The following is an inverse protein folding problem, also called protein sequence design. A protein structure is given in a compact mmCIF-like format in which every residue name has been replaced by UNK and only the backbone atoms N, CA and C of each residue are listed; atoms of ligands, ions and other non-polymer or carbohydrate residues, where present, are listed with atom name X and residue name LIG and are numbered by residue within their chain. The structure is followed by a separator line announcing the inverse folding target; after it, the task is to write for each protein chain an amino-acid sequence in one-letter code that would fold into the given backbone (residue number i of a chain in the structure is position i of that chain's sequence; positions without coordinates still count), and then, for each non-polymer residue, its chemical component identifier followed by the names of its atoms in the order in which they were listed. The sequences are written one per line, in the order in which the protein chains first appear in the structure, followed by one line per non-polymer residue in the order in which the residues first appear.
data_IF_365400367918
#
_entry.id   IF_365400367918
#
_cell.length_a   1.000
_cell.length_b   1.000
_cell.length_c   1.000
_cell.angle_alpha   90.00
_cell.angle_beta   90.00
_cell.angle_gamma   90.00
#
_symmetry.space_group_name_H-M   'P 1'
#
loop_
_entity.id
_entity.type
_entity.pdbx_description
1 polymer ?
#
# COMPACT_ATOMS: atom_id res chain seq x y z
N UNK A 1 8.68 -21.48 26.93
CA UNK A 1 7.07 -21.08 26.39
C UNK A 1 6.34 -20.86 27.46
N UNK A 2 5.52 -19.34 27.86
CA UNK A 2 5.47 -18.87 28.88
C UNK A 2 3.61 -18.63 28.42
N UNK A 3 2.74 -18.46 29.31
CA UNK A 3 1.58 -18.48 29.30
C UNK A 3 0.86 -17.40 28.80
N UNK A 4 1.33 -16.66 28.07
CA UNK A 4 0.55 -15.52 27.74
C UNK A 4 -0.08 -15.25 26.18
N UNK A 5 0.52 -16.54 25.54
CA UNK A 5 -0.13 -16.81 24.06
C UNK A 5 -1.24 -17.38 24.31
N UNK A 6 -1.69 -18.02 25.04
CA UNK A 6 -3.04 -18.89 25.03
C UNK A 6 -4.04 -17.94 25.21
N UNK A 7 -4.25 -16.81 25.68
CA UNK A 7 -4.85 -16.28 26.12
C UNK A 7 -5.45 -14.83 25.23
N UNK A 8 -5.00 -14.72 23.96
CA UNK A 8 -5.32 -13.99 22.85
C UNK A 8 -5.41 -14.79 21.83
N UNK A 9 -5.59 -16.08 21.63
CA UNK A 9 -6.08 -17.20 20.66
C UNK A 9 -7.80 -16.97 21.35
N UNK A 10 -7.90 -16.92 22.68
CA UNK A 10 -9.51 -17.16 22.87
C UNK A 10 -9.85 -15.97 22.73
N UNK A 11 -9.84 -15.00 23.16
CA UNK A 11 -10.19 -13.49 22.67
C UNK A 11 -10.93 -13.03 21.11
N UNK A 12 -9.73 -13.65 20.25
CA UNK A 12 -10.24 -14.09 18.76
C UNK A 12 -11.56 -14.49 18.20
N UNK A 13 -11.34 -15.29 18.70
CA UNK A 13 -12.41 -16.66 18.85
C UNK A 13 -13.99 -16.16 19.03
N UNK A 14 -14.17 -15.35 20.16
CA UNK A 14 -14.97 -14.71 20.67
C UNK A 14 -15.77 -13.56 19.76
N UNK A 15 -14.90 -12.79 19.28
CA UNK A 15 -15.62 -11.84 18.59
C UNK A 15 -15.82 -12.02 16.69
N UNK A 16 -15.23 -13.43 16.66
CA UNK A 16 -15.43 -13.82 15.07
C UNK A 16 -16.41 -14.28 15.49
N UNK A 17 -17.66 -15.07 16.26
CA UNK A 17 -18.57 -15.68 16.36
C UNK A 17 -19.72 -14.60 17.05
N UNK A 18 -19.52 -13.70 16.66
CA UNK A 18 -21.04 -12.45 17.22
C UNK A 18 -21.61 -12.30 15.59
N UNK A 19 -20.48 -11.59 14.97
CA UNK A 19 -21.26 -11.43 13.29
C UNK A 19 -21.30 -12.52 12.85
N UNK A 20 -21.77 -14.01 13.05
CA UNK A 20 -22.03 -14.49 12.00
C UNK A 20 -23.57 -15.31 12.59
N UNK A 21 -24.80 -14.71 13.31
CA UNK A 21 -25.66 -14.77 13.95
C UNK A 21 -26.91 -14.52 13.58
N UNK A 22 -26.87 -13.18 12.58
CA UNK A 22 -28.08 -12.52 12.14
C UNK A 22 -28.73 -12.28 10.95
N UNK A 23 -28.12 -13.23 10.24
CA UNK A 23 -28.72 -13.07 8.84
C UNK A 23 -29.86 -14.35 8.59
N UNK A 24 -30.18 -14.85 9.68
CA UNK A 24 -31.50 -15.76 9.49
C UNK A 24 -32.81 -15.36 9.60
N UNK A 25 -32.91 -13.79 9.22
CA UNK A 25 -34.44 -13.33 9.48
C UNK A 25 -34.68 -12.35 8.61
N UNK A 26 -34.40 -13.26 7.18
CA UNK A 26 -35.40 -12.90 5.95
C UNK A 26 -36.34 -13.90 5.81
N UNK A 27 -37.33 -14.23 6.34
CA UNK A 27 -38.77 -14.74 5.52
C UNK A 27 -39.54 -14.09 5.41
N UNK A 28 -40.12 -13.96 3.98
CA UNK A 28 -41.02 -13.67 3.73
C UNK A 28 -42.33 -12.21 4.21
N UNK A 29 -41.99 -11.30 2.92
CA UNK A 29 -43.34 -10.69 2.99
C UNK A 29 -43.82 -9.54 3.56
N UNK A 30 -42.80 -9.49 5.09
CA UNK A 30 -43.33 -7.73 5.78
C UNK A 30 -42.46 -6.78 5.06
N UNK A 31 -42.96 -5.82 4.46
CA UNK A 31 -42.17 -4.18 4.81
C UNK A 31 -42.29 -3.88 6.36
N UNK A 32 -41.20 -3.83 6.81
CA UNK A 32 -40.53 -3.44 8.02
C UNK A 32 -40.95 -1.58 7.89
N UNK A 33 -42.01 -1.64 9.24
CA UNK A 33 -42.79 0.30 9.22
C UNK A 33 -41.13 1.24 9.57
N UNK A 34 -40.91 2.28 9.49
CA UNK A 34 -39.76 3.05 8.81
C UNK A 34 -39.67 3.08 9.87
N UNK A 35 -40.31 3.25 11.32
CA UNK A 35 -39.81 4.06 12.83
C UNK A 35 -38.97 2.35 13.42
N UNK A 36 -39.20 1.35 12.68
CA UNK A 36 -38.70 0.07 13.24
C UNK A 36 -37.42 0.01 12.50
N UNK A 37 -37.08 0.28 11.24
CA UNK A 37 -35.99 0.16 10.37
C UNK A 37 -35.02 1.64 11.07
N UNK A 38 -35.24 2.67 11.55
CA UNK A 38 -34.45 3.56 11.78
C UNK A 38 -34.41 2.90 12.95
N UNK A 39 -34.89 2.99 14.03
CA UNK A 39 -34.06 1.76 15.24
C UNK A 39 -33.21 1.04 15.54
N UNK A 40 -33.28 -0.02 14.17
CA UNK A 40 -32.19 -1.15 13.92
C UNK A 40 -30.85 -0.06 13.55
N UNK A 41 -31.06 0.87 12.64
CA UNK A 41 -29.75 1.45 11.67
C UNK A 41 -29.40 1.83 12.95
N UNK A 42 -29.96 3.00 13.95
CA UNK A 42 -29.72 3.28 15.10
C UNK A 42 -28.95 2.94 15.67
N UNK A 43 -29.31 1.83 16.02
CA UNK A 43 -28.63 0.44 16.86
C UNK A 43 -27.78 -0.10 16.21
N UNK A 44 -27.50 -0.29 15.11
CA UNK A 44 -26.47 -0.74 14.23
C UNK A 44 -25.16 0.13 14.51
N UNK A 45 -25.79 1.60 14.45
CA UNK A 45 -24.64 2.82 14.35
C UNK A 45 -24.02 2.87 15.96
N UNK A 46 -24.86 2.90 16.84
CA UNK A 46 -24.23 2.75 18.00
C UNK A 46 -23.90 1.38 18.49
N UNK A 47 -23.48 0.52 17.62
CA UNK A 47 -22.41 -0.48 18.09
C UNK A 47 -21.61 -0.15 17.40
N UNK A 48 -21.44 -0.27 15.92
CA UNK A 48 -20.32 -0.06 15.51
C UNK A 48 -19.74 1.47 15.59
N UNK A 49 -19.71 2.08 16.59
CA UNK A 49 -19.68 3.32 17.12
C UNK A 49 -18.54 2.75 18.58
N UNK A 50 -18.98 2.28 19.19
CA UNK A 50 -18.48 1.70 20.24
C UNK A 50 -17.31 0.94 19.84
N UNK A 51 -17.82 -0.30 18.98
CA UNK A 51 -16.57 -1.04 18.44
C UNK A 51 -15.67 -0.07 18.06
N UNK A 52 -15.58 1.39 16.84
CA UNK A 52 -14.71 2.32 16.79
C UNK A 52 -13.95 2.63 17.63
N UNK A 53 -14.80 3.44 19.11
CA UNK A 53 -14.34 3.62 19.99
C UNK A 53 -12.72 2.64 20.78
N UNK A 54 -13.75 1.19 21.04
CA UNK A 54 -12.40 0.67 21.65
C UNK A 54 -11.09 0.68 20.43
N UNK A 55 -11.15 0.47 19.48
CA UNK A 55 -10.06 0.48 18.66
C UNK A 55 -9.66 1.42 18.62
N UNK A 56 -10.04 2.68 18.81
CA UNK A 56 -8.89 4.28 18.99
C UNK A 56 -8.23 3.73 20.43
N UNK A 57 -9.12 3.14 21.71
CA UNK A 57 -8.51 3.28 22.73
C UNK A 57 -7.06 1.93 22.74
N UNK A 58 -7.09 1.57 21.84
CA UNK A 58 -5.89 0.22 21.99
C UNK A 58 -4.87 0.94 20.76
N UNK A 59 -5.56 2.04 19.47
CA UNK A 59 -4.23 2.40 18.73
C UNK A 59 -3.44 3.54 19.18
N UNK A 60 -4.17 4.29 20.89
CA UNK A 60 -3.74 5.08 21.30
C UNK A 60 -2.90 4.62 22.57
N UNK A 61 -3.20 3.18 22.78
CA UNK A 61 -2.37 2.66 23.88
C UNK A 61 -0.92 2.04 23.04
N UNK A 62 -1.16 1.59 21.74
CA UNK A 62 0.02 1.12 20.76
C UNK A 62 0.80 2.47 20.48
N UNK A 63 0.56 3.28 19.87
CA UNK A 63 1.38 4.73 20.09
C UNK A 63 2.18 4.64 20.57
N UNK A 64 1.82 4.77 22.28
CA UNK A 64 2.35 5.30 23.93
C UNK A 64 3.42 4.52 24.14
N UNK A 65 3.20 3.20 23.59
CA UNK A 65 3.99 2.03 23.60
C UNK A 65 5.65 2.30 22.74
N UNK A 66 4.93 2.48 21.35
CA UNK A 66 6.04 2.70 20.28
C UNK A 66 6.98 3.96 20.68
N UNK A 67 6.25 5.29 21.28
CA UNK A 67 7.03 6.66 21.39
C UNK A 67 7.67 6.33 22.72
N UNK A 68 7.56 5.30 23.92
CA UNK A 68 8.31 5.29 24.80
C UNK A 68 9.25 4.57 24.44
N UNK A 69 9.38 3.24 23.47
CA UNK A 69 10.69 2.62 22.43
C UNK A 69 11.58 3.62 21.81
N UNK A 70 11.30 4.32 21.08
CA UNK A 70 11.40 5.69 20.52
C UNK A 70 12.74 6.17 21.78
N UNK A 71 11.92 6.93 22.82
CA UNK A 71 12.97 7.37 23.62
C UNK A 71 13.71 6.90 24.52
N UNK A 72 13.71 5.49 24.66
CA UNK A 72 14.64 4.26 25.09
C UNK A 72 15.91 4.67 23.66
N UNK A 73 15.86 4.37 22.69
CA UNK A 73 16.57 4.40 21.13
C UNK A 73 17.78 5.95 21.61
N UNK A 74 16.82 6.43 21.55
CA UNK A 74 17.40 7.89 21.85
C UNK A 74 18.75 8.40 22.96
N UNK A 75 18.26 7.07 23.96
CA UNK A 75 19.40 7.51 25.31
C UNK A 75 20.30 6.69 24.47
N UNK A 76 21.00 6.00 24.34
CA UNK A 76 21.81 5.35 23.49
C UNK A 76 22.60 5.78 22.72
N UNK A 77 22.45 6.94 21.87
CA UNK A 77 23.42 7.25 20.87
C UNK A 77 24.29 9.00 21.66
N UNK A 78 23.77 8.99 23.01
CA UNK A 78 24.55 10.48 23.37
C UNK A 78 25.88 9.65 24.27
N UNK A 79 26.61 8.51 23.96
CA UNK A 79 27.79 8.67 24.18
C UNK A 79 28.84 8.35 23.06
N UNK A 80 29.25 8.86 22.16
CA UNK A 80 29.60 9.15 21.18
C UNK A 80 29.82 10.28 20.20
N UNK A 81 30.19 11.44 21.42
CA UNK A 81 30.30 12.86 20.20
C UNK A 81 31.22 13.43 21.37
N UNK A 82 32.51 12.54 21.31
CA UNK A 82 33.84 13.89 22.25
C UNK A 82 34.68 13.70 21.45
N UNK A 83 35.69 14.41 20.72
CA UNK A 83 36.58 14.54 20.06
C UNK A 83 36.36 14.01 17.87
N UNK A 84 36.67 14.63 17.54
CA UNK A 84 37.51 15.93 17.08
C UNK A 84 37.26 17.27 16.01
N UNK A 85 37.18 18.41 16.59
CA UNK A 85 37.61 19.51 15.67
C UNK A 85 38.31 19.82 15.20
N UNK A 86 38.82 20.89 14.33
CA UNK A 86 39.60 21.17 13.40
C UNK A 86 40.08 20.62 12.21
N UNK A 87 39.75 21.44 10.89
CA UNK A 87 40.64 23.09 10.64
C UNK A 87 39.95 23.00 9.31
N UNK A 88 39.98 24.82 9.06
CA UNK A 88 40.19 25.43 8.27
C UNK A 88 39.66 25.52 6.18
N UNK A 89 38.66 26.45 6.22
CA UNK A 89 38.59 27.62 5.13
C UNK A 89 38.69 26.62 4.36
N UNK A 90 37.95 27.17 2.85
CA UNK A 90 37.41 27.96 2.03
C UNK A 90 38.18 27.72 0.41
N UNK A 91 37.78 28.24 -0.93
CA UNK A 91 37.23 27.30 -1.36
C UNK A 91 38.39 27.58 -2.99
N UNK A 92 37.65 26.82 -3.90
CA UNK A 92 37.51 27.73 -5.21
C UNK A 92 37.50 26.47 -6.82
N UNK A 93 37.05 26.66 -7.63
CA UNK A 93 36.94 26.77 -9.13
C UNK A 93 36.76 25.01 -10.09
N UNK A 94 36.12 24.50 -10.61
CA UNK A 94 35.65 24.90 -12.22
C UNK A 94 36.66 23.58 -12.75
N UNK A 95 35.71 22.99 -13.76
CA UNK A 95 35.90 21.43 -14.62
C UNK A 95 36.74 22.61 -15.71
N UNK A 96 37.14 21.84 -17.04
CA UNK A 96 36.51 20.99 -17.85
C UNK A 96 37.65 19.49 -18.47
N UNK A 97 36.90 18.45 -19.00
CA UNK A 97 37.58 17.93 -20.52
C UNK A 97 38.55 16.53 -19.94
N UNK A 98 37.96 15.43 -20.60
CA UNK A 98 37.49 14.33 -21.48
C UNK A 98 37.60 13.47 -21.70
N UNK A 99 36.64 12.85 -22.45
CA UNK A 99 36.30 11.80 -23.70
C UNK A 99 37.65 11.14 -23.88
N UNK A 100 37.80 9.74 -24.11
CA UNK A 100 36.97 8.28 -24.93
C UNK A 100 37.88 7.67 -24.77
N UNK A 101 37.33 6.26 -25.27
CA UNK A 101 37.53 5.23 -25.78
C UNK A 101 38.76 4.34 -25.13
N UNK A 102 38.18 2.88 -24.96
CA UNK A 102 38.03 1.99 -26.29
C UNK A 102 37.75 0.40 -25.80
N UNK A 103 36.89 -0.42 -25.96
CA UNK A 103 36.76 -1.97 -26.65
C UNK A 103 38.12 -2.85 -26.74
N UNK A 104 37.91 -3.87 -26.42
CA UNK A 104 37.13 -5.38 -26.24
C UNK A 104 37.24 -6.52 -26.29
N UNK A 105 36.65 -7.57 -25.88
CA UNK A 105 36.89 -9.00 -26.44
C UNK A 105 38.27 -9.81 -25.70
N UNK A 106 38.27 -11.01 -25.71
CA UNK A 106 37.40 -12.27 -25.43
C UNK A 106 38.45 -13.29 -24.95
N UNK A 107 37.73 -14.27 -24.42
CA UNK A 107 37.69 -15.81 -24.81
C UNK A 107 36.90 -16.79 -23.76
N UNK A 108 37.03 -17.76 -24.09
CA UNK A 108 35.90 -18.68 -24.24
C UNK A 108 35.61 -19.83 -23.57
N UNK A 109 35.00 -20.94 -23.55
CA UNK A 109 34.27 -21.84 -22.80
C UNK A 109 35.40 -23.25 -22.32
N UNK A 110 34.84 -23.84 -21.17
CA UNK A 110 35.20 -25.40 -21.24
C UNK A 110 34.28 -25.97 -20.14
N UNK A 111 33.38 -26.90 -20.59
CA UNK A 111 32.78 -27.65 -20.40
C UNK A 111 33.03 -28.71 -19.17
N UNK A 112 32.68 -28.74 -17.43
CA UNK A 112 32.60 -30.42 -17.34
C UNK A 112 31.59 -30.68 -15.95
N UNK A 113 31.04 -31.36 -16.12
CA UNK A 113 30.02 -31.79 -15.31
C UNK A 113 30.28 -32.30 -14.15
N UNK A 114 29.49 -31.54 -13.10
CA UNK A 114 29.68 -32.59 -11.79
C UNK A 114 28.39 -32.70 -11.25
N UNK A 115 27.39 -33.13 -10.90
CA UNK A 115 25.74 -33.78 -10.39
C UNK A 115 26.35 -33.60 -9.14
N UNK A 116 25.38 -32.46 -8.51
CA UNK A 116 25.25 -32.37 -6.88
C UNK A 116 23.11 -32.37 -6.82
N UNK A 117 22.65 -33.07 -6.86
CA UNK A 117 21.34 -33.50 -6.65
C UNK A 117 21.33 -33.75 -4.86
N UNK A 118 20.13 -33.07 -5.00
CA UNK A 118 19.61 -33.00 -3.31
C UNK A 118 20.34 -32.66 -1.95
N UNK A 119 20.08 -31.59 -2.23
CA UNK A 119 18.47 -31.07 -1.09
C UNK A 119 17.63 -29.31 -1.19
N UNK A 120 16.95 -29.32 -1.77
CA UNK A 120 16.04 -28.25 -1.62
C UNK A 120 15.16 -28.48 -0.52
N UNK A 121 15.50 -28.01 0.51
CA UNK A 121 15.03 -27.05 1.58
C UNK A 121 14.33 -26.39 1.05
N UNK A 122 13.00 -26.30 0.88
CA UNK A 122 11.97 -25.85 0.61
C UNK A 122 11.51 -25.10 2.24
N UNK A 123 12.58 -24.09 2.33
CA UNK A 123 11.93 -23.10 3.37
C UNK A 123 10.94 -22.18 2.73
N UNK A 124 9.74 -22.31 3.30
CA UNK A 124 8.58 -21.22 3.43
C UNK A 124 8.85 -20.16 3.42
N UNK A 125 8.59 -19.61 2.41
CA UNK A 125 10.15 -17.77 2.27
C UNK A 125 9.22 -17.21 4.03
N UNK A 126 10.40 -16.83 4.72
CA UNK A 126 9.73 -16.12 5.65
C UNK A 126 9.66 -14.87 5.72
N UNK A 127 8.75 -14.34 5.07
CA UNK A 127 8.17 -12.93 4.81
C UNK A 127 8.48 -12.21 5.75
N UNK A 128 9.50 -10.94 5.49
CA UNK A 128 9.96 -9.77 6.37
C UNK A 128 8.94 -9.42 7.44
N UNK A 129 9.01 -8.84 8.47
CA UNK A 129 8.51 -8.09 9.00
C UNK A 129 7.85 -6.93 8.28
N UNK A 130 8.11 -6.22 7.16
CA UNK A 130 8.17 -5.00 6.30
C UNK A 130 6.75 -5.79 5.42
N UNK A 131 7.23 -7.14 4.72
CA UNK A 131 6.05 -7.83 4.25
C UNK A 131 4.55 -8.13 4.72
N UNK A 132 4.95 -8.77 5.71
CA UNK A 132 3.72 -8.51 6.69
C UNK A 132 2.93 -8.14 7.27
N UNK A 133 3.65 -6.95 7.46
CA UNK A 133 2.93 -5.53 7.74
C UNK A 133 1.96 -4.67 6.64
N UNK A 134 2.51 -4.93 5.10
CA UNK A 134 2.17 -4.52 4.21
C UNK A 134 0.86 -5.59 4.03
N UNK A 135 1.27 -6.91 4.24
CA UNK A 135 0.08 -7.52 4.11
C UNK A 135 -1.49 -7.62 4.84
N UNK A 136 -1.24 -6.98 6.21
CA UNK A 136 -2.13 -7.02 7.05
C UNK A 136 -2.73 -5.59 6.65
N UNK A 137 -2.25 -4.20 6.38
CA UNK A 137 -3.35 -3.30 5.82
C UNK A 137 -3.35 -3.40 4.26
N UNK A 138 -2.80 -4.76 3.85
CA UNK A 138 -3.28 -4.60 2.23
C UNK A 138 -4.59 -5.19 2.26
N UNK A 139 -5.01 -6.34 3.31
CA UNK A 139 -5.93 -7.22 4.24
C UNK A 139 -7.24 -5.97 4.52
N UNK A 140 -6.72 -5.18 5.18
CA UNK A 140 -8.11 -4.38 5.75
C UNK A 140 -8.32 -3.14 4.35
N UNK A 141 -7.48 -3.11 3.25
CA UNK A 141 -7.89 -1.93 2.44
C UNK A 141 -8.72 -3.24 1.12
N UNK A 142 -8.38 -4.02 0.98
CA UNK A 142 -8.91 -4.79 0.08
C UNK A 142 -10.59 -4.85 -0.61
N UNK A 143 -11.42 -4.77 0.73
CA UNK A 143 -12.69 -4.25 0.04
C UNK A 143 -12.98 -3.01 -0.40
N UNK A 144 -12.64 -2.16 0.53
CA UNK A 144 -12.51 -0.94 -0.25
C UNK A 144 -12.08 -0.24 -1.58
N UNK A 145 -10.75 -1.13 -2.06
CA UNK A 145 -10.62 -1.15 -3.30
C UNK A 145 -11.02 -1.78 -4.27
N UNK A 146 -11.63 -2.97 -4.19
CA UNK A 146 -12.77 -3.56 -4.74
C UNK A 146 -13.95 -3.11 -4.72
N UNK A 147 -14.74 -2.26 -4.02
CA UNK A 147 -15.53 -1.24 -4.06
C UNK A 147 -15.54 -0.46 -5.43
N UNK A 148 -14.60 0.27 -4.69
CA UNK A 148 -13.76 1.86 -6.02
C UNK A 148 -13.29 0.94 -7.34
N UNK A 149 -12.76 -0.23 -7.21
CA UNK A 149 -12.64 -0.76 -8.60
C UNK A 149 -13.45 -0.70 -9.34
N UNK A 150 -14.79 -1.65 -8.67
CA UNK A 150 -15.79 -1.72 -9.63
C UNK A 150 -16.51 -0.85 -10.11
N UNK A 151 -17.15 0.32 -9.19
CA UNK A 151 -17.64 1.33 -9.30
C UNK A 151 -16.72 2.22 -10.72
N UNK A 152 -15.70 2.12 -11.07
CA UNK A 152 -14.83 2.97 -11.94
C UNK A 152 -14.66 1.61 -13.16
N UNK A 153 -15.20 0.17 -13.45
CA UNK A 153 -15.01 -0.31 -14.29
C UNK A 153 -13.49 -1.05 -14.59
N UNK A 154 -12.69 -1.00 -13.34
CA UNK A 154 -11.57 -1.88 -13.50
C UNK A 154 -11.30 -3.45 -13.12
N UNK A 155 -10.15 -4.02 -13.44
CA UNK A 155 -9.71 -4.68 -13.24
C UNK A 155 -9.59 -4.45 -11.59
N UNK A 156 -9.67 -5.63 -10.59
CA UNK A 156 -9.43 -5.64 -9.13
C UNK A 156 -7.93 -5.54 -9.27
N UNK A 157 -7.43 -6.77 -9.96
CA UNK A 157 -6.33 -7.24 -9.64
C UNK A 157 -5.18 -5.99 -10.07
N UNK A 158 -5.67 -5.21 -11.08
CA UNK A 158 -5.01 -3.81 -11.52
C UNK A 158 -5.15 -2.51 -10.48
N UNK A 159 -6.44 -2.74 -9.88
CA UNK A 159 -5.90 -1.60 -8.85
C UNK A 159 -5.81 -1.58 -7.69
N UNK A 160 -5.68 -3.22 -7.19
CA UNK A 160 -5.26 -3.75 -6.07
C UNK A 160 -3.21 -3.59 -6.56
N UNK A 161 -2.79 -3.59 -7.57
CA UNK A 161 -1.25 -3.60 -7.90
C UNK A 161 -0.83 -2.27 -7.84
N UNK A 162 -1.50 -1.56 -8.84
CA UNK A 162 -1.27 -0.07 -8.36
C UNK A 162 -1.05 0.28 -6.89
N UNK A 163 -2.11 0.46 -5.83
CA UNK A 163 -2.45 1.07 -4.67
C UNK A 163 -0.87 0.17 -3.86
N UNK A 164 -1.13 -1.37 -4.29
CA UNK A 164 0.76 -1.80 -4.00
C UNK A 164 1.98 -0.95 -3.83
N UNK A 165 1.50 -1.07 -5.37
CA UNK A 165 3.02 -0.59 -5.93
C UNK A 165 3.49 1.12 -5.55
N UNK A 166 2.38 1.68 -5.54
CA UNK A 166 2.53 3.32 -5.07
C UNK A 166 2.05 3.63 -3.76
N UNK A 167 2.14 3.01 -2.72
CA UNK A 167 1.90 2.93 -1.35
C UNK A 167 2.18 2.06 -0.18
N UNK A 168 2.55 1.15 -0.34
CA UNK A 168 2.52 -0.31 -0.09
C UNK A 168 1.14 -0.12 0.69
N UNK A 169 0.08 0.08 0.22
CA UNK A 169 -1.42 0.37 1.21
C UNK A 169 -1.28 0.96 2.34
N UNK A 170 -0.42 2.82 2.41
CA UNK A 170 -0.28 3.40 2.88
C UNK A 170 -0.96 4.39 2.87
N UNK A 171 -2.42 4.72 3.51
CA UNK A 171 -3.22 6.05 3.15
C UNK A 171 -2.54 7.41 3.19
N UNK A 172 -1.37 7.69 4.45
CA UNK A 172 -0.58 8.57 5.11
C UNK A 172 0.93 8.60 4.03
N UNK A 173 1.30 7.86 3.07
CA UNK A 173 2.12 7.70 1.96
C UNK A 173 1.99 9.78 1.41
N UNK A 174 3.47 10.13 1.39
CA UNK A 174 3.23 11.39 0.19
C UNK A 174 4.82 11.21 -0.07
N UNK A 175 4.93 11.29 -1.40
CA UNK A 175 5.51 12.23 -2.48
C UNK A 175 6.08 13.07 -3.33
N UNK A 176 6.55 14.13 -2.77
CA UNK A 176 6.52 15.50 -3.33
C UNK A 176 5.04 15.77 -3.49
N UNK A 177 4.73 16.34 -4.69
CA UNK A 177 2.76 16.32 -4.96
C UNK A 177 2.01 15.58 -5.11
N UNK A 178 2.40 14.24 -4.68
CA UNK A 178 1.55 12.84 -4.75
C UNK A 178 1.54 12.55 -3.53
N UNK A 179 -0.04 11.79 -3.36
CA UNK A 179 -0.55 11.74 -1.99
C UNK A 179 -1.28 10.43 -2.10
N UNK A 180 -1.32 9.81 -1.14
CA UNK A 180 -1.97 8.30 -0.18
C UNK A 180 -1.72 7.65 -0.91
N UNK A 181 -3.01 6.43 -0.79
CA UNK A 181 -2.54 4.99 -2.00
C UNK A 181 -2.13 4.92 -3.08
N UNK A 182 -2.70 5.66 -4.09
CA UNK A 182 -2.77 5.80 -5.62
C UNK A 182 -1.50 6.56 -5.84
N UNK A 183 -1.20 7.50 -5.18
CA UNK A 183 -0.31 8.55 -5.11
C UNK A 183 -0.81 9.73 -5.89
N UNK A 184 -2.34 9.95 -5.93
CA UNK A 184 -2.80 10.61 -7.14
C UNK A 184 -1.97 12.05 -7.00
N UNK A 185 -2.12 13.30 -7.68
CA UNK A 185 -1.52 14.66 -7.14
C UNK A 185 -2.87 15.57 -6.88
N UNK A 186 -2.35 16.30 -6.30
CA UNK A 186 -3.66 17.07 -5.94
C UNK A 186 -4.34 18.23 -6.99
N UNK A 187 -3.18 18.58 -8.07
CA UNK A 187 -4.40 19.17 -8.79
C UNK A 187 -4.84 18.23 -9.94
N UNK A 188 -4.21 16.99 -10.09
CA UNK A 188 -5.07 15.94 -11.28
C UNK A 188 -6.20 15.98 -10.26
N UNK A 189 -5.87 15.47 -8.53
CA UNK A 189 -7.52 15.59 -7.62
C UNK A 189 -8.44 16.62 -8.01
N UNK A 190 -8.13 17.40 -7.99
CA UNK A 190 -9.48 18.88 -8.01
C UNK A 190 -9.62 18.71 -9.73
N UNK A 191 -8.86 18.37 -10.84
CA UNK A 191 -9.03 18.24 -11.94
C UNK A 191 -10.52 17.48 -12.08
N UNK A 192 -10.31 16.53 -11.21
CA UNK A 192 -11.43 15.34 -11.20
C UNK A 192 -12.82 15.82 -10.10
N UNK A 193 -12.57 17.13 -9.66
CA UNK A 193 -13.83 17.44 -8.90
C UNK A 193 -13.82 17.41 -7.13
N UNK A 194 -12.58 17.36 -6.96
CA UNK A 194 -11.60 17.01 -5.83
C UNK A 194 -12.02 19.00 -5.18
N UNK A 195 -13.09 19.05 -4.04
CA UNK A 195 -12.68 20.61 -3.42
C UNK A 195 -12.07 20.90 -1.90
N UNK A 196 -11.72 19.27 -1.64
CA UNK A 196 -11.13 19.98 -0.11
C UNK A 196 -9.50 19.73 -0.26
N UNK A 197 -9.48 20.05 0.98
CA UNK A 197 -7.64 20.47 0.95
C UNK A 197 -6.68 19.42 0.91
N UNK A 198 -5.16 19.73 0.96
CA UNK A 198 -4.42 18.89 0.47
C UNK A 198 -4.21 17.25 1.66
N UNK A 199 -4.75 17.46 2.74
CA UNK A 199 -4.57 16.63 3.52
C UNK A 199 -5.95 15.70 4.05
N UNK A 200 -6.73 16.19 3.20
CA UNK A 200 -7.75 15.05 2.95
C UNK A 200 -7.71 13.89 1.99
N UNK A 201 -6.39 14.12 0.98
CA UNK A 201 -6.17 13.19 0.16
C UNK A 201 -5.60 12.00 0.83
N UNK A 202 -5.08 11.72 2.36
CA UNK A 202 -4.20 10.93 2.94
C UNK A 202 -5.52 10.39 3.23
N UNK A 203 -7.07 10.15 3.61
CA UNK A 203 -7.84 9.81 3.52
C UNK A 203 -7.92 8.74 2.82
N UNK A 204 -8.24 6.96 3.24
CA UNK A 204 -7.80 6.05 2.14
C UNK A 204 -9.44 6.00 1.25
N UNK A 205 -10.34 6.31 1.47
CA UNK A 205 -11.81 6.44 1.03
C UNK A 205 -12.20 7.26 -0.75
N UNK A 206 -11.34 9.24 0.20
CA UNK A 206 -10.90 9.91 -0.60
C UNK A 206 -10.47 9.81 -1.80
N UNK A 207 -8.82 9.10 -1.31
CA UNK A 207 -7.96 8.64 -2.14
C UNK A 207 -8.63 8.00 -2.98
N UNK A 208 -9.00 6.55 -2.84
CA UNK A 208 -9.42 5.41 -3.77
C UNK A 208 -10.38 6.25 -4.85
N UNK A 209 -11.95 6.96 -4.06
CA UNK A 209 -12.13 7.94 -5.34
C UNK A 209 -11.80 8.48 -6.08
N UNK A 210 -10.90 9.18 -6.05
CA UNK A 210 -10.11 10.18 -7.38
C UNK A 210 -8.93 9.29 -7.77
N UNK A 211 -8.46 8.90 -7.35
CA UNK A 211 -7.06 7.94 -8.05
C UNK A 211 -7.53 6.64 -8.79
N UNK A 212 -8.50 5.92 -8.32
CA UNK A 212 -9.16 4.93 -8.93
C UNK A 212 -9.62 5.53 -10.22
N UNK A 213 -10.62 6.23 -10.14
CA UNK A 213 -11.38 7.41 -11.07
C UNK A 213 -10.50 7.93 -12.19
N UNK A 214 -8.98 8.61 -11.87
CA UNK A 214 -7.92 8.87 -12.72
C UNK A 214 -7.65 7.75 -13.35
N UNK A 215 -7.22 6.36 -12.81
CA UNK A 215 -6.80 5.13 -13.15
C UNK A 215 -7.71 4.62 -14.32
N UNK A 216 -8.90 4.76 -14.26
CA UNK A 216 -10.29 4.13 -15.19
C UNK A 216 -10.20 5.33 -16.35
N UNK A 217 -9.89 6.39 -16.24
CA UNK A 217 -9.91 6.84 -17.34
C UNK A 217 -8.46 6.70 -18.00
N UNK A 218 -7.26 6.45 -17.51
CA UNK A 218 -6.32 5.98 -18.40
C UNK A 218 -6.33 4.45 -19.37
N UNK A 219 -7.28 3.69 -18.45
CA UNK A 219 -7.52 2.37 -18.52
C UNK A 219 -8.69 2.37 -19.94
N UNK A 220 -9.86 3.21 -19.92
CA UNK A 220 -10.58 3.35 -21.37
C UNK A 220 -9.72 4.12 -22.39
N UNK A 221 -8.39 4.64 -22.43
CA UNK A 221 -8.25 5.49 -22.70
C UNK A 221 -7.09 4.20 -23.87
N UNK A 222 -6.53 3.72 -23.07
CA UNK A 222 -5.62 2.11 -23.51
C UNK A 222 -6.33 1.07 -24.21
N UNK A 223 -7.81 1.33 -24.10
CA UNK A 223 -8.33 0.24 -24.51
C UNK A 223 -8.46 -0.85 -23.95
N UNK A 224 -8.07 -0.92 -22.12
CA UNK A 224 -8.49 -2.10 -21.77
C UNK A 224 -7.09 -2.99 -21.46
N UNK A 225 -5.90 -2.05 -22.16
CA UNK A 225 -4.38 -2.81 -22.87
C UNK A 225 -3.58 -2.48 -20.46
N UNK A 226 -2.96 -3.38 -20.14
CA UNK A 226 -2.32 -2.94 -18.51
C UNK A 226 -1.26 -2.03 -19.25
N UNK A 227 -0.32 -2.32 -19.51
CA UNK A 227 0.64 -1.18 -19.86
C UNK A 227 0.39 -0.31 -20.38
N UNK A 228 -0.39 0.16 -21.56
CA UNK A 228 -0.87 1.65 -21.93
C UNK A 228 -1.90 2.13 -21.10
N UNK A 229 -2.14 1.69 -20.02
CA UNK A 229 -3.00 1.83 -18.57
C UNK A 229 -1.86 2.89 -17.94
N UNK A 230 -0.69 1.74 -17.49
CA UNK A 230 0.20 2.41 -16.68
C UNK A 230 0.93 3.36 -17.24
N UNK A 231 1.40 3.57 -18.37
CA UNK A 231 1.95 4.95 -19.26
C UNK A 231 0.88 6.12 -19.22
N UNK A 232 -0.12 5.67 -19.43
CA UNK A 232 -1.14 7.17 -19.00
C UNK A 232 -1.24 7.43 -17.67
N UNK A 233 -1.26 6.38 -17.17
CA UNK A 233 -1.59 7.27 -15.20
C UNK A 233 -0.41 7.79 -15.05
N UNK A 234 0.79 7.25 -15.12
CA UNK A 234 2.14 7.75 -14.35
C UNK A 234 2.52 9.08 -15.55
N UNK A 235 2.67 8.93 -16.70
CA UNK A 235 3.35 10.22 -17.38
C UNK A 235 1.84 10.88 -17.77
N UNK A 236 0.62 10.78 -17.38
CA UNK A 236 -0.45 12.06 -18.25
C UNK A 236 -1.00 11.02 -19.48
N UNK A 237 -2.96 11.05 -19.46
CA UNK A 237 -3.09 10.47 -20.50
C UNK A 237 -2.86 10.93 -21.99
N UNK A 238 -2.34 11.83 -22.33
CA UNK A 238 -1.95 11.98 -23.83
C UNK A 238 -0.71 11.48 -24.19
N UNK A 239 0.09 10.88 -23.22
CA UNK A 239 0.97 10.08 -23.81
C UNK A 239 0.81 8.76 -24.11
N UNK A 240 1.44 8.73 -25.72
CA UNK A 240 1.66 7.45 -26.38
C UNK A 240 2.92 6.87 -26.11
N UNK A 241 3.79 6.96 -25.63
CA UNK A 241 5.39 6.36 -26.13
C UNK A 241 5.74 5.65 -24.66
N UNK A 242 6.01 4.13 -24.98
CA UNK A 242 6.52 3.76 -23.59
C UNK A 242 8.17 4.43 -23.13
N UNK A 243 8.34 5.22 -21.87
CA UNK A 243 9.73 5.02 -21.53
C UNK A 243 10.30 4.03 -20.51
N UNK A 244 11.55 3.75 -20.23
CA UNK A 244 12.20 3.00 -19.29
C UNK A 244 11.49 2.86 -18.50
N UNK A 245 10.95 3.65 -17.75
CA UNK A 245 10.54 4.10 -16.19
C UNK A 245 9.28 2.84 -16.33
N UNK A 246 8.07 3.54 -17.87
CA UNK A 246 6.73 2.98 -17.71
C UNK A 246 6.88 1.40 -17.96
N UNK A 247 8.30 1.05 -18.53
CA UNK A 247 8.83 -0.46 -18.51
C UNK A 247 8.71 -1.27 -17.35
N UNK A 248 9.39 -0.58 -16.60
CA UNK A 248 9.85 -1.15 -15.52
C UNK A 248 8.77 -1.08 -14.61
N UNK A 249 7.87 -0.45 -14.66
CA UNK A 249 6.43 -0.25 -13.59
C UNK A 249 5.46 -1.50 -14.43
N UNK A 250 5.33 -1.37 -15.66
CA UNK A 250 4.37 -2.15 -16.27
C UNK A 250 4.86 -3.70 -15.87
N UNK A 251 6.12 -4.20 -15.98
CA UNK A 251 6.75 -5.34 -15.35
C UNK A 251 6.32 -5.88 -13.65
N UNK A 252 6.35 -5.03 -13.14
CA UNK A 252 6.17 -4.89 -11.86
C UNK A 252 4.55 -5.01 -12.00
N UNK A 253 3.53 -4.59 -12.27
CA UNK A 253 2.18 -4.92 -12.09
C UNK A 253 1.78 -5.90 -12.72
N UNK A 254 2.80 -6.61 -13.82
CA UNK A 254 2.49 -7.95 -14.00
C UNK A 254 2.61 -9.15 -13.26
N UNK A 255 4.06 -9.00 -12.58
CA UNK A 255 4.10 -9.91 -12.01
C UNK A 255 3.38 -9.85 -10.44
N UNK A 256 2.72 -8.40 -10.42
CA UNK A 256 1.54 -8.95 -8.92
C UNK A 256 0.16 -9.11 -9.62
N UNK A 257 -0.10 -8.89 -11.05
CA UNK A 257 -1.76 -9.56 -11.28
C UNK A 257 -1.38 -10.96 -11.39
N UNK A 258 -0.63 -11.57 -11.66
CA UNK A 258 0.01 -12.91 -12.22
C UNK A 258 0.25 -14.10 -10.97
N UNK A 259 0.19 -13.06 -9.97
CA UNK A 259 0.45 -13.60 -8.93
C UNK A 259 -0.76 -14.12 -8.03
N UNK A 260 -1.99 -13.05 -8.50
CA UNK A 260 -3.61 -12.89 -8.30
C UNK A 260 -4.26 -13.77 -8.83
N UNK A 261 -3.65 -14.71 -9.61
CA UNK A 261 -4.90 -15.88 -10.95
C UNK A 261 -4.39 -17.12 -10.01
#
# INVERSE_FOLDING_TARGET
MTWQYSSRILAVAILGALALSLSSKVHAGNIIPPDEAEALVRAQIEETKAAAAALKEEEEAILAEEAAEAAKAAKTSKKKTKESAEAKTAPVAVKPKSEASVAAAQDAADERAAEKTASLSVELPVRSRSERADAVKGSALRPLIARYASENDLPYELADAVVRIESRYNPGARNGPNIGLTQINYRTAQSLGYKGDVAGLMDAETNLRYGLKYLSQAYKLAGGDTCGTILRYQFGHRTTTMTGASRAYCARVKVITAAAE
#
